data_IF_579581823458
#
_entry.id   IF_579581823458
#
_cell.length_a   1.000
_cell.length_b   1.000
_cell.length_c   1.000
_cell.angle_alpha   90.00
_cell.angle_beta   90.00
_cell.angle_gamma   90.00
#
_symmetry.space_group_name_H-M   'P 1'
#
loop_
_entity.id
_entity.type
_entity.pdbx_description
1 polymer ?
#
# COMPACT_ATOMS: atom_id res chain seq x y z
N UNK A 1 6.89 -24.81 -4.43
CA UNK A 1 7.59 -24.09 -3.17
C UNK A 1 6.52 -24.52 -2.10
N UNK A 2 7.06 -24.17 -0.44
CA UNK A 2 5.70 -24.47 0.78
C UNK A 2 4.79 -23.63 0.76
N UNK A 3 5.18 -22.90 0.19
CA UNK A 3 3.78 -21.58 0.14
C UNK A 3 2.83 -21.14 -1.06
N UNK A 4 2.33 -22.69 -1.69
CA UNK A 4 1.52 -22.41 -3.03
C UNK A 4 1.71 -21.48 -4.01
N UNK A 5 3.75 -20.78 -4.00
CA UNK A 5 3.52 -20.14 -5.30
C UNK A 5 4.60 -21.06 -6.39
N UNK A 6 4.34 -20.36 -7.62
CA UNK A 6 5.01 -21.45 -8.53
C UNK A 6 6.09 -21.05 -8.80
N UNK A 7 7.40 -22.12 -9.33
CA UNK A 7 8.74 -21.47 -9.02
C UNK A 7 9.05 -20.61 -10.18
N UNK A 8 8.32 -20.70 -11.27
CA UNK A 8 8.10 -19.20 -12.39
C UNK A 8 7.97 -18.49 -12.26
N UNK A 9 7.19 -18.06 -11.08
CA UNK A 9 6.60 -16.14 -10.80
C UNK A 9 7.83 -15.79 -9.51
N UNK A 10 8.09 -16.93 -8.71
CA UNK A 10 9.16 -16.35 -8.14
C UNK A 10 10.70 -16.70 -8.55
N UNK A 11 11.43 -17.01 -9.27
CA UNK A 11 12.10 -16.90 -10.46
C UNK A 11 12.38 -15.83 -11.00
N UNK A 12 10.91 -15.31 -11.86
CA UNK A 12 10.88 -14.02 -12.72
C UNK A 12 10.97 -12.53 -11.78
N UNK A 13 9.60 -12.70 -10.81
CA UNK A 13 10.19 -12.13 -9.77
C UNK A 13 11.03 -11.47 -9.11
N UNK A 14 11.53 -12.52 -8.30
CA UNK A 14 13.08 -12.37 -7.33
C UNK A 14 14.31 -12.03 -8.39
N UNK A 15 14.72 -12.47 -9.39
CA UNK A 15 16.19 -12.36 -10.23
C UNK A 15 16.31 -10.84 -9.89
N UNK A 16 15.24 -9.89 -10.51
CA UNK A 16 15.45 -8.17 -10.56
C UNK A 16 16.12 -7.84 -9.33
N UNK A 17 15.39 -8.35 -8.01
CA UNK A 17 14.90 -7.85 -6.24
C UNK A 17 16.97 -7.78 -5.97
N UNK A 18 16.94 -6.61 -5.25
CA UNK A 18 18.29 -5.60 -4.89
C UNK A 18 17.97 -5.65 -3.21
N UNK A 19 19.14 -5.94 -2.35
CA UNK A 19 18.75 -5.00 -1.11
C UNK A 19 19.21 -3.82 -1.42
N UNK A 20 18.67 -3.16 -0.60
CA UNK A 20 18.09 -1.64 -0.55
C UNK A 20 18.49 -1.17 0.92
N UNK A 21 19.66 -1.09 1.57
CA UNK A 21 20.51 -0.58 3.02
C UNK A 21 19.75 0.74 3.18
N UNK A 22 18.99 1.58 2.32
CA UNK A 22 18.28 2.86 2.98
C UNK A 22 17.08 2.12 3.43
N UNK A 23 16.73 0.99 3.16
CA UNK A 23 15.42 0.53 3.63
C UNK A 23 15.28 0.40 5.44
N UNK A 24 16.37 -0.46 5.27
CA UNK A 24 16.88 -0.64 7.10
C UNK A 24 17.11 0.71 7.42
N UNK A 25 17.32 1.71 7.32
CA UNK A 25 17.73 3.10 7.30
C UNK A 25 16.28 3.59 7.91
N UNK A 26 15.17 3.45 6.89
CA UNK A 26 14.05 4.00 7.07
C UNK A 26 13.20 3.26 8.51
N UNK A 27 13.55 1.60 8.30
CA UNK A 27 12.77 1.04 9.11
C UNK A 27 13.39 1.44 10.61
N UNK A 28 14.59 1.48 10.93
CA UNK A 28 14.76 2.08 12.55
C UNK A 28 14.46 3.34 12.96
N UNK A 29 14.78 4.78 11.62
CA UNK A 29 14.06 6.33 11.97
C UNK A 29 12.98 6.27 11.70
N UNK A 30 12.10 6.12 12.23
CA UNK A 30 10.19 6.62 11.75
C UNK A 30 10.15 8.17 12.39
N UNK A 31 10.04 9.22 11.70
CA UNK A 31 10.02 11.33 12.23
C UNK A 31 8.63 10.86 13.10
N UNK A 32 7.67 10.41 12.55
CA UNK A 32 6.10 10.17 13.38
C UNK A 32 6.00 10.11 14.94
N UNK A 33 7.07 8.89 15.26
CA UNK A 33 7.74 9.07 16.99
C UNK A 33 8.08 10.24 17.44
N UNK A 34 8.43 11.07 16.99
CA UNK A 34 8.91 12.58 17.53
C UNK A 34 8.44 13.37 17.51
N UNK A 35 7.25 13.34 16.62
CA UNK A 35 5.96 14.48 16.27
C UNK A 35 5.38 14.86 17.39
N UNK A 36 4.41 15.91 18.01
CA UNK A 36 3.51 16.03 18.52
C UNK A 36 2.40 15.83 18.12
N UNK A 37 0.87 15.31 18.81
CA UNK A 37 -0.40 15.07 18.18
C UNK A 37 -0.96 16.46 17.66
N UNK A 38 -0.22 17.70 18.23
CA UNK A 38 -1.57 18.93 17.36
C UNK A 38 -0.25 19.45 16.17
N UNK A 39 0.84 19.18 16.09
CA UNK A 39 1.51 19.42 15.15
C UNK A 39 1.11 18.62 13.82
N UNK A 40 1.14 17.10 14.26
CA UNK A 40 0.88 15.78 13.39
C UNK A 40 -0.78 16.44 12.76
N UNK A 41 -1.67 16.66 13.24
CA UNK A 41 -2.89 16.94 12.63
C UNK A 41 -2.82 18.21 12.20
N UNK A 42 -2.27 19.29 12.66
CA UNK A 42 -2.67 20.43 11.75
C UNK A 42 -1.74 20.31 10.40
N UNK A 43 -0.57 19.69 10.40
CA UNK A 43 -0.07 19.55 9.08
C UNK A 43 -0.67 18.69 8.04
N UNK A 44 -1.60 17.53 8.44
CA UNK A 44 -2.97 16.59 7.91
C UNK A 44 -3.88 17.13 7.29
N UNK A 45 -4.62 18.21 8.11
CA UNK A 45 -5.66 18.79 7.97
C UNK A 45 -5.79 20.61 7.80
N UNK A 46 -4.90 20.56 6.80
CA UNK A 46 -4.53 21.77 6.76
C UNK A 46 -5.85 22.33 5.12
N UNK A 47 -5.98 23.87 5.56
CA UNK A 47 -6.86 24.53 4.50
C UNK A 47 -6.61 23.93 2.88
N UNK A 48 -5.09 23.76 2.50
CA UNK A 48 -4.50 23.79 1.18
C UNK A 48 -4.72 22.26 0.96
N UNK A 49 -4.78 21.21 1.82
CA UNK A 49 -5.20 19.83 1.82
C UNK A 49 -6.56 19.91 1.09
N UNK A 50 -7.51 20.15 2.10
CA UNK A 50 -8.71 20.39 2.48
C UNK A 50 -9.03 20.71 0.33
N UNK A 51 -8.83 21.85 0.16
CA UNK A 51 -9.32 22.47 -1.27
C UNK A 51 -8.39 21.81 -2.72
N UNK A 52 -7.33 21.02 -2.04
CA UNK A 52 -6.79 19.56 -2.91
C UNK A 52 -7.39 18.62 -3.19
N UNK A 53 -8.21 18.27 -1.74
CA UNK A 53 -9.37 17.34 -2.06
C UNK A 53 -10.34 17.62 -2.20
N UNK A 54 -11.14 18.52 -2.56
CA UNK A 54 -12.62 19.50 -3.29
C UNK A 54 -11.95 19.16 -4.48
N UNK A 55 -11.07 19.59 -5.08
CA UNK A 55 -10.50 19.42 -6.54
C UNK A 55 -10.55 18.60 -7.26
N UNK A 56 -9.98 17.43 -6.33
CA UNK A 56 -9.59 15.81 -6.78
C UNK A 56 -11.20 15.21 -6.60
N UNK A 57 -11.93 15.53 -5.80
CA UNK A 57 -13.34 14.79 -5.55
C UNK A 57 -14.31 15.52 -7.11
N UNK A 58 -14.13 17.11 -7.25
CA UNK A 58 -14.61 17.35 -8.83
C UNK A 58 -14.14 16.74 -9.84
N UNK A 59 -12.69 16.82 -9.66
CA UNK A 59 -12.19 15.60 -11.45
C UNK A 59 -13.01 14.19 -11.39
N UNK A 60 -13.14 14.02 -10.26
CA UNK A 60 -13.07 12.28 -10.25
C UNK A 60 -14.45 11.82 -9.92
N UNK A 61 -15.68 12.83 -9.63
CA UNK A 61 -16.89 13.02 -8.91
C UNK A 61 -17.87 11.20 -9.52
N UNK A 62 -17.84 11.19 -10.79
CA UNK A 62 -18.12 10.22 -11.27
C UNK A 62 -17.67 8.52 -10.57
N UNK A 63 -16.53 8.40 -10.56
CA UNK A 63 -15.93 7.22 -9.98
C UNK A 63 -15.96 7.02 -8.68
N UNK A 64 -15.88 8.08 -7.71
CA UNK A 64 -16.17 8.47 -6.58
C UNK A 64 -17.46 7.91 -5.97
N UNK A 65 -18.67 8.98 -6.83
CA UNK A 65 -19.81 8.35 -6.30
C UNK A 65 -20.29 6.82 -6.88
N UNK A 66 -19.82 6.08 -7.86
CA UNK A 66 -19.91 4.99 -8.35
C UNK A 66 -19.47 3.99 -6.86
N UNK A 67 -17.87 3.77 -6.23
CA UNK A 67 -17.32 3.35 -5.15
C UNK A 67 -18.04 3.57 -4.10
N UNK A 68 -18.92 5.12 -3.65
CA UNK A 68 -19.57 5.36 -2.61
C UNK A 68 -20.90 3.92 -2.47
N UNK A 69 -21.19 4.62 -3.33
CA UNK A 69 -22.64 3.75 -3.63
C UNK A 69 -22.62 2.07 -3.66
N UNK A 70 -21.54 1.45 -4.23
CA UNK A 70 -21.29 0.03 -4.66
C UNK A 70 -20.63 -0.04 -3.43
N UNK A 71 -20.12 0.52 -2.79
CA UNK A 71 -19.35 -0.09 -1.30
C UNK A 71 -19.97 0.28 -0.27
N UNK A 72 -20.72 1.36 -0.07
CA UNK A 72 -21.29 1.80 0.74
C UNK A 72 -20.81 2.50 1.83
N UNK A 73 -19.41 3.46 1.24
CA UNK A 73 -18.18 3.80 2.23
C UNK A 73 -18.43 5.51 1.80
N UNK A 74 -18.66 5.99 2.71
CA UNK A 74 -18.64 7.67 2.69
C UNK A 74 -17.32 8.06 1.98
N UNK A 75 -17.77 9.06 0.86
CA UNK A 75 -16.73 9.73 0.37
C UNK A 75 -15.72 10.24 1.00
N UNK A 76 -16.06 11.29 2.11
CA UNK A 76 -15.43 11.67 2.50
C UNK A 76 -14.53 10.89 3.26
N UNK A 77 -14.74 9.78 4.09
CA UNK A 77 -13.68 8.85 4.55
C UNK A 77 -12.71 8.41 3.73
N UNK A 78 -13.16 8.11 2.12
CA UNK A 78 -12.40 7.86 1.26
C UNK A 78 -10.88 8.76 0.60
N UNK A 79 -11.86 9.86 0.53
CA UNK A 79 -10.94 11.24 0.42
C UNK A 79 -10.30 11.39 1.10
N UNK A 80 -10.47 11.84 2.44
CA UNK A 80 -9.62 11.69 3.57
C UNK A 80 -8.36 10.90 3.62
N UNK A 81 -8.80 9.62 3.13
CA UNK A 81 -7.76 8.19 3.35
C UNK A 81 -6.61 8.39 2.54
N UNK A 82 -6.75 9.19 1.37
CA UNK A 82 -5.93 9.28 0.64
C UNK A 82 -5.60 10.34 0.54
N UNK A 83 -6.29 11.16 0.95
CA UNK A 83 -5.19 13.09 1.29
C UNK A 83 -4.21 12.31 1.98
N UNK A 84 -4.52 11.32 2.96
CA UNK A 84 -3.42 11.70 4.82
C UNK A 84 -1.94 10.51 3.65
N UNK A 85 -2.84 9.51 3.18
CA UNK A 85 -1.65 8.61 3.20
C UNK A 85 -0.73 8.80 1.78
N UNK A 86 -1.64 9.74 0.53
CA UNK A 86 -0.72 9.94 -0.86
C UNK A 86 -1.05 11.48 -1.20
N UNK A 87 -1.51 12.15 -0.59
CA UNK A 87 -2.02 13.32 -0.38
C UNK A 87 -2.24 13.71 -1.95
N UNK A 88 -3.54 12.76 -2.01
CA UNK A 88 -4.58 12.78 -3.46
C UNK A 88 -3.44 11.93 -4.93
N UNK A 89 -2.55 10.91 -3.90
CA UNK A 89 -2.01 10.22 -5.39
C UNK A 89 -0.59 11.15 -5.88
N UNK A 90 -0.56 12.06 -5.12
CA UNK A 90 1.18 13.09 -5.39
C UNK A 90 2.27 12.25 -4.92
N UNK A 91 1.71 11.69 -4.07
CA UNK A 91 2.94 11.05 -3.31
C UNK A 91 2.86 9.11 -3.19
N UNK A 92 2.70 8.56 -4.00
CA UNK A 92 2.96 7.08 -3.67
C UNK A 92 3.80 6.28 -3.42
N UNK A 93 4.97 6.82 -2.96
CA UNK A 93 6.54 6.33 -2.94
C UNK A 93 6.88 6.38 -4.05
N UNK A 94 8.81 5.77 -4.15
CA UNK A 94 9.27 5.49 -5.40
C UNK A 94 10.01 4.52 -4.81
N UNK A 95 10.00 3.44 -4.05
CA UNK A 95 10.62 1.92 -3.31
C UNK A 95 10.30 0.98 -4.58
N UNK A 96 11.07 0.34 -4.74
CA UNK A 96 10.59 -1.12 -5.27
C UNK A 96 10.08 -1.60 -4.35
N UNK A 97 9.00 -2.41 -4.30
CA UNK A 97 8.12 -3.05 -3.09
C UNK A 97 8.76 -4.46 -3.09
N UNK A 98 9.01 -4.81 -4.19
CA UNK A 98 9.90 -6.37 -3.80
C UNK A 98 11.18 -6.49 -3.17
N UNK A 99 11.86 -5.15 -3.26
CA UNK A 99 13.14 -5.08 -3.40
C UNK A 99 13.03 -5.03 -1.78
N UNK A 100 12.16 -3.74 -1.06
CA UNK A 100 12.12 -3.45 -0.05
C UNK A 100 11.54 -4.32 0.98
N UNK A 101 10.72 -5.01 0.78
CA UNK A 101 9.93 -6.46 1.09
C UNK A 101 11.04 -7.64 1.64
N UNK A 102 11.95 -7.73 0.64
CA UNK A 102 12.90 -8.75 0.90
C UNK A 102 13.92 -8.17 1.63
N UNK A 103 14.18 -7.06 1.31
CA UNK A 103 15.59 -6.33 2.21
C UNK A 103 15.13 -6.88 3.69
N UNK A 104 13.79 -6.12 4.10
CA UNK A 104 13.04 -6.28 5.16
C UNK A 104 13.09 -7.40 5.85
N UNK A 105 12.48 -8.83 5.19
CA UNK A 105 12.88 -10.02 5.43
C UNK A 105 13.87 -10.47 6.17
N UNK A 106 14.99 -9.93 5.15
CA UNK A 106 16.41 -10.34 5.63
C UNK A 106 16.87 -9.87 7.26
N UNK A 107 16.38 -8.15 7.29
CA UNK A 107 17.03 -7.66 8.08
C UNK A 107 16.47 -8.19 9.68
N UNK A 108 16.72 -8.67 10.63
CA UNK A 108 16.69 -9.43 11.76
C UNK A 108 15.22 -8.92 12.69
N UNK A 109 14.99 -7.38 12.89
CA UNK A 109 14.20 -6.73 13.16
C UNK A 109 12.30 -6.91 13.59
N UNK A 110 12.44 -7.33 12.01
CA UNK A 110 10.49 -7.27 12.01
C UNK A 110 10.89 -8.88 10.38
N UNK A 111 11.62 -9.35 10.67
CA UNK A 111 11.83 -10.50 9.52
C UNK A 111 10.29 -11.16 9.30
N UNK A 112 9.85 -11.47 10.45
CA UNK A 112 8.74 -12.55 10.72
C UNK A 112 7.48 -11.88 9.69
N UNK A 113 7.33 -10.68 10.19
CA UNK A 113 5.86 -9.68 9.67
C UNK A 113 6.24 -9.26 7.77
N UNK A 114 7.41 -9.15 7.59
CA UNK A 114 8.18 -8.76 6.26
C UNK A 114 8.45 -9.98 5.14
N UNK A 115 8.58 -10.81 5.58
CA UNK A 115 8.62 -12.33 5.24
C UNK A 115 7.02 -12.97 4.68
N UNK A 116 6.67 -12.48 5.85
CA UNK A 116 4.24 -12.75 5.66
C UNK A 116 4.16 -11.88 4.24
N UNK A 117 4.38 -10.77 4.33
CA UNK A 117 4.21 -9.64 3.84
C UNK A 117 4.41 -9.95 1.67
N UNK A 118 5.98 -10.38 1.92
CA UNK A 118 6.45 -10.49 0.85
C UNK A 118 6.35 -11.99 -0.19
N UNK A 119 5.66 -12.90 0.94
CA UNK A 119 4.75 -13.84 0.43
C UNK A 119 3.41 -13.91 -0.02
N UNK A 120 3.00 -13.23 0.67
CA UNK A 120 1.40 -12.98 0.15
C UNK A 120 1.93 -12.01 -0.83
N UNK A 121 2.17 -11.12 -1.02
CA UNK A 121 2.28 -10.25 -2.36
C UNK A 121 3.18 -10.78 -3.66
N UNK A 122 3.81 -12.37 -3.43
CA UNK A 122 4.34 -13.55 -4.79
C UNK A 122 3.32 -13.94 -5.13
N UNK A 123 2.48 -14.73 -3.89
CA UNK A 123 1.09 -14.82 -4.17
C UNK A 123 0.15 -14.28 -5.19
N UNK A 124 -0.37 -13.15 -4.28
CA UNK A 124 -0.78 -11.96 -5.38
C UNK A 124 -0.31 -11.76 -6.85
N UNK A 125 0.74 -11.56 -7.29
CA UNK A 125 1.07 -11.94 -8.31
C UNK A 125 1.03 -13.13 -9.15
N UNK A 126 1.47 -14.48 -8.60
CA UNK A 126 1.05 -15.60 -9.11
C UNK A 126 -0.46 -16.28 -9.32
N UNK A 127 -0.90 -15.34 -8.80
CA UNK A 127 -2.66 -15.22 -8.93
C UNK A 127 -2.92 -14.48 -10.27
N UNK A 128 -2.00 -13.69 -10.60
CA UNK A 128 -2.18 -11.91 -11.79
C UNK A 128 -3.04 -11.60 -11.20
N UNK A 129 -3.70 -11.24 -9.96
CA UNK A 129 -4.28 -9.63 -9.19
C UNK A 129 -3.58 -8.86 -8.92
N UNK A 130 -1.91 -8.75 -9.07
CA UNK A 130 -1.15 -7.55 -9.08
C UNK A 130 -0.01 -7.70 -10.42
N UNK A 131 0.12 -6.50 -10.90
CA UNK A 131 0.99 -6.80 -12.25
C UNK A 131 2.58 -5.85 -11.19
N UNK A 132 3.46 -7.17 -11.50
CA UNK A 132 4.91 -7.03 -10.73
C UNK A 132 5.33 -5.76 -11.60
N UNK A 133 5.48 -5.37 -12.69
CA UNK A 133 6.15 -4.55 -13.00
C UNK A 133 6.01 -2.91 -12.87
N UNK A 134 5.35 -2.76 -12.25
CA UNK A 134 4.54 -1.27 -11.53
C UNK A 134 4.30 -1.16 -10.09
N UNK A 135 5.40 -1.79 -9.27
CA UNK A 135 5.23 -2.44 -8.25
C UNK A 135 6.00 -1.15 -7.48
N UNK A 136 5.89 0.06 -7.27
CA UNK A 136 6.26 0.89 -6.58
C UNK A 136 5.64 1.86 -5.33
N UNK A 137 6.28 2.01 -4.06
CA UNK A 137 5.43 2.31 -3.08
C UNK A 137 5.97 2.89 -1.80
N UNK A 138 5.73 2.87 -0.68
CA UNK A 138 6.68 3.28 0.55
C UNK A 138 7.74 2.03 0.45
N UNK A 139 8.86 2.67 1.74
CA UNK A 139 9.88 1.62 1.99
C UNK A 139 9.64 0.47 2.61
N UNK A 140 8.47 0.72 3.54
CA UNK A 140 7.73 -0.66 3.89
C UNK A 140 7.02 -1.59 2.88
N UNK A 141 6.62 -1.63 1.96
CA UNK A 141 5.94 -2.45 1.20
C UNK A 141 4.59 -2.01 1.26
N UNK A 142 3.85 -0.95 1.17
CA UNK A 142 2.75 -0.37 1.35
C UNK A 142 2.79 0.57 -0.18
N UNK A 143 1.34 0.58 -0.86
CA UNK A 143 1.44 0.79 -1.94
C UNK A 143 0.05 1.71 -2.68
N UNK A 144 0.22 1.80 -4.09
CA UNK A 144 -1.34 2.24 -4.10
C UNK A 144 -1.84 3.54 -3.72
N UNK A 145 -2.89 4.10 -3.67
CA UNK A 145 -3.77 5.56 -3.35
C UNK A 145 -3.78 5.30 -1.45
N UNK A 146 -3.96 4.33 -0.80
CA UNK A 146 -4.42 4.14 0.00
C UNK A 146 -3.10 3.38 0.96
N UNK A 147 -2.13 3.31 0.36
CA UNK A 147 -0.88 3.00 1.34
C UNK A 147 -0.96 1.30 1.48
N UNK A 148 -1.67 0.65 0.80
CA UNK A 148 -2.23 -0.76 1.70
C UNK A 148 -0.99 -1.34 1.87
N UNK A 149 -0.66 -2.47 2.43
CA UNK A 149 0.51 -3.71 2.84
C UNK A 149 -0.52 -4.73 2.03
N UNK A 150 0.29 -5.56 1.14
CA UNK A 150 -0.33 -6.95 0.47
C UNK A 150 -1.43 -7.69 1.25
N UNK A 151 -0.65 -7.66 2.73
CA UNK A 151 -2.27 -8.57 3.85
C UNK A 151 -3.32 -8.05 3.17
N UNK A 152 -3.22 -6.26 3.56
CA UNK A 152 -4.57 -5.77 3.31
C UNK A 152 -5.43 -6.18 2.01
N UNK A 153 -4.66 -6.15 1.42
CA UNK A 153 -5.45 -6.45 -0.36
C UNK A 153 -5.77 -7.57 -0.06
N UNK A 154 -5.29 -8.72 0.42
CA UNK A 154 -6.10 -10.05 0.46
C UNK A 154 -6.92 -10.31 1.25
N UNK A 155 -7.37 -9.29 2.38
CA UNK A 155 -8.56 -9.54 3.22
C UNK A 155 -9.81 -8.90 2.43
N UNK A 156 -9.44 -7.44 1.83
CA UNK A 156 -10.70 -6.75 1.17
C UNK A 156 -10.81 -7.56 0.01
N UNK A 157 -10.19 -8.47 -0.95
CA UNK A 157 -9.93 -9.30 -2.13
C UNK A 157 -11.06 -10.49 -2.14
N UNK A 158 -10.96 -11.29 -0.71
CA UNK A 158 -11.33 -12.33 -0.49
C UNK A 158 -13.42 -11.67 0.26
N UNK A 159 -13.32 -10.18 0.98
CA UNK A 159 -14.72 -10.25 0.76
C UNK A 159 -15.57 -9.08 -0.36
N UNK A 160 -14.69 -9.31 -0.78
CA UNK A 160 -15.58 -8.39 -2.52
C UNK A 160 -15.56 -9.41 -3.34
N UNK A 161 -14.79 -10.82 -3.09
CA UNK A 161 -15.55 -11.74 -4.23
C UNK A 161 -16.22 -13.15 -3.40
N UNK A 162 -16.37 -13.63 -2.31
CA UNK A 162 -17.19 -14.42 -1.72
C UNK A 162 -18.80 -13.92 -2.69
N UNK A 163 -19.73 -14.79 -2.65
CA UNK A 163 -20.60 -14.68 -3.38
C UNK A 163 -21.80 -14.35 -1.94
N UNK A 164 -22.30 -13.18 -2.39
CA UNK A 164 -23.34 -13.15 -1.23
C UNK A 164 -24.55 -14.47 -1.29
N UNK A 165 -24.59 -15.17 -0.58
CA UNK A 165 -25.72 -16.50 -0.27
C UNK A 165 -26.95 -15.41 -0.42
N UNK A 166 -27.74 -15.74 -1.28
CA UNK A 166 -29.12 -15.40 -1.25
C UNK A 166 -30.04 -16.42 -0.14
#
# INVERSE_FOLDING_TARGET
>A
LANNISEKTFDLVMTDTKFLANVIKYDRYQPEFYEDTKTYVSKRSSTKKLNKGIDFYLNNKDLINIVENKFEIEKELLLSLMGIETNYGTYVGKMDILSSLATLSYDKRRSEFFTKELLILLKLIDENQIDYKSLYGSWAGAFGFFQFMPSTITVSYTHLTLPTTD
#
